data_IF_942398276115
#
_entry.id   IF_942398276115
#
_cell.length_a   1.000
_cell.length_b   1.000
_cell.length_c   1.000
_cell.angle_alpha   90.00
_cell.angle_beta   90.00
_cell.angle_gamma   90.00
#
_symmetry.space_group_name_H-M   'P 1'
#
loop_
_entity.id
_entity.type
_entity.pdbx_description
1 polymer ?
#
# COMPACT_ATOMS: atom_id res chain seq x y z
N UNK A 1 -34.84 -7.86 6.03
CA UNK A 1 -35.95 -9.40 5.98
C UNK A 1 -34.55 -10.35 5.68
N UNK A 2 -34.39 -10.58 4.66
CA UNK A 2 -33.43 -11.78 4.57
C UNK A 2 -31.93 -11.92 5.66
N UNK A 3 -31.23 -10.84 6.18
CA UNK A 3 -30.54 -11.42 7.71
C UNK A 3 -31.01 -12.13 8.38
N UNK A 4 -32.60 -11.31 9.25
CA UNK A 4 -32.23 -11.80 10.29
C UNK A 4 -33.15 -13.90 10.24
N UNK A 5 -33.62 -13.99 9.17
CA UNK A 5 -33.94 -15.16 8.62
C UNK A 5 -33.10 -16.36 8.72
N UNK A 6 -31.68 -16.35 7.92
CA UNK A 6 -29.95 -17.01 7.49
C UNK A 6 -29.48 -16.74 9.05
N UNK A 7 -29.89 -15.61 10.09
CA UNK A 7 -29.47 -15.65 11.87
C UNK A 7 -30.34 -16.91 12.29
N UNK A 8 -31.65 -16.89 12.46
CA UNK A 8 -32.41 -18.03 13.11
C UNK A 8 -32.23 -19.23 12.63
N UNK A 9 -32.10 -19.55 11.22
CA UNK A 9 -32.14 -20.76 10.70
C UNK A 9 -30.87 -21.02 11.40
N UNK A 10 -29.60 -20.45 10.97
CA UNK A 10 -28.16 -21.21 11.54
C UNK A 10 -28.52 -21.68 13.46
N UNK A 11 -29.04 -20.85 13.87
CA UNK A 11 -29.24 -21.11 15.42
C UNK A 11 -29.92 -22.66 16.02
N UNK A 12 -30.79 -22.65 14.22
CA UNK A 12 -31.42 -24.16 14.89
C UNK A 12 -30.99 -25.27 14.08
N UNK A 13 -29.71 -24.68 13.37
CA UNK A 13 -28.84 -26.28 12.70
C UNK A 13 -27.46 -26.31 13.54
N UNK A 14 -27.24 -25.77 14.90
CA UNK A 14 -26.89 -25.82 16.22
C UNK A 14 -25.48 -25.38 15.15
N UNK A 15 -25.21 -24.18 14.87
CA UNK A 15 -23.70 -23.92 14.38
C UNK A 15 -22.78 -23.28 15.05
N UNK A 16 -21.97 -23.83 15.95
CA UNK A 16 -20.88 -23.34 16.55
C UNK A 16 -19.64 -22.05 16.14
N UNK A 17 -19.81 -21.84 15.00
CA UNK A 17 -18.75 -20.76 14.47
C UNK A 17 -19.52 -19.23 14.73
N UNK A 18 -18.49 -18.94 15.38
CA UNK A 18 -18.96 -16.87 15.06
C UNK A 18 -19.57 -16.20 14.02
N UNK A 19 -21.04 -14.99 14.56
CA UNK A 19 -21.55 -15.05 13.29
C UNK A 19 -21.18 -13.60 13.20
N UNK A 20 -21.52 -12.88 11.94
CA UNK A 20 -20.76 -11.67 12.21
C UNK A 20 -22.25 -10.94 11.16
N UNK A 21 -22.65 -9.81 11.65
CA UNK A 21 -23.67 -9.05 11.11
C UNK A 21 -23.24 -7.70 10.80
N UNK A 22 -23.34 -6.84 9.87
CA UNK A 22 -22.78 -5.52 9.26
C UNK A 22 -23.84 -5.10 8.39
N UNK A 23 -25.19 -4.60 8.84
CA UNK A 23 -26.25 -4.32 7.84
C UNK A 23 -25.94 -2.60 7.24
N UNK A 24 -26.43 -2.54 6.39
CA UNK A 24 -26.52 -0.69 6.30
C UNK A 24 -27.26 -0.05 6.83
N UNK A 25 -26.83 1.13 6.79
CA UNK A 25 -27.95 2.16 7.70
C UNK A 25 -29.33 2.30 6.98
N UNK A 26 -29.77 1.55 6.63
CA UNK A 26 -31.09 1.42 6.15
C UNK A 26 -31.32 0.90 4.43
N UNK A 27 -32.23 1.07 3.62
CA UNK A 27 -32.36 1.44 2.00
C UNK A 27 -31.60 2.38 1.53
N UNK A 28 -30.51 1.86 0.50
CA UNK A 28 -30.19 3.32 -0.75
C UNK A 28 -31.01 3.83 -1.10
N UNK A 29 -31.48 5.02 -1.11
CA UNK A 29 -31.75 6.02 -2.21
C UNK A 29 -30.98 6.51 -3.14
N UNK A 30 -31.22 6.11 -4.69
CA UNK A 30 -30.54 6.33 -5.55
C UNK A 30 -31.06 7.60 -6.18
N UNK A 31 -29.92 8.41 -6.09
CA UNK A 31 -30.62 9.69 -7.33
C UNK A 31 -29.48 9.48 -8.59
N UNK A 32 -29.34 10.73 -9.50
CA UNK A 32 -29.11 10.46 -10.64
C UNK A 32 -27.36 10.86 -10.11
N UNK A 33 -26.90 11.57 -9.01
CA UNK A 33 -25.73 11.61 -8.59
C UNK A 33 -25.34 11.38 -7.32
N UNK A 34 -25.76 10.68 -6.55
CA UNK A 34 -25.74 10.04 -5.69
C UNK A 34 -26.39 9.15 -4.72
N UNK A 35 -25.44 8.07 -4.02
CA UNK A 35 -26.68 7.07 -3.17
C UNK A 35 -26.83 7.43 -1.75
N UNK A 36 -28.06 7.74 -1.29
CA UNK A 36 -27.59 7.80 0.35
C UNK A 36 -28.61 6.75 0.92
N UNK A 37 -28.11 6.80 2.18
CA UNK A 37 -28.56 6.00 3.53
C UNK A 37 -29.56 6.55 4.40
N UNK A 38 -30.79 5.94 4.69
CA UNK A 38 -31.81 7.24 5.61
C UNK A 38 -31.63 6.54 7.22
N UNK A 39 -31.17 5.28 7.44
CA UNK A 39 -31.14 4.42 8.64
C UNK A 39 -30.81 5.76 9.58
N UNK A 40 -31.77 5.72 10.89
CA UNK A 40 -31.73 6.62 12.19
C UNK A 40 -30.44 5.49 13.27
N UNK A 41 -29.74 5.88 13.97
CA UNK A 41 -28.34 5.63 14.59
C UNK A 41 -29.17 4.95 15.68
N UNK A 42 -29.92 5.36 16.27
CA UNK A 42 -31.29 4.44 17.22
C UNK A 42 -31.30 3.72 17.06
N UNK A 43 -32.49 3.24 15.67
CA UNK A 43 -33.27 1.94 15.17
C UNK A 43 -31.50 1.45 15.19
N UNK A 44 -30.77 1.35 14.13
CA UNK A 44 -29.69 0.72 14.22
C UNK A 44 -29.09 0.09 15.28
N UNK A 45 -29.05 0.89 16.27
CA UNK A 45 -28.21 0.11 17.66
C UNK A 45 -29.26 -0.54 18.12
N UNK A 46 -30.44 -0.20 18.74
CA UNK A 46 -31.68 -1.26 18.59
C UNK A 46 -31.84 -2.48 18.43
N UNK A 47 -31.66 -2.48 16.90
CA UNK A 47 -31.78 -4.00 16.75
C UNK A 47 -30.90 -4.71 16.66
N UNK A 48 -29.80 -4.46 16.18
CA UNK A 48 -28.33 -5.07 16.74
C UNK A 48 -28.22 -5.02 18.16
N UNK A 49 -28.56 -4.58 18.93
CA UNK A 49 -28.40 -4.21 20.30
C UNK A 49 -29.32 -6.21 20.94
N UNK A 50 -30.71 -5.69 19.94
CA UNK A 50 -31.46 -7.00 19.92
C UNK A 50 -30.77 -8.61 19.92
N UNK A 51 -30.30 -8.45 18.40
CA UNK A 51 -29.39 -9.79 18.30
C UNK A 51 -28.35 -10.22 19.19
N UNK A 52 -28.21 -9.05 19.57
CA UNK A 52 -26.19 -9.24 20.50
C UNK A 52 -27.62 -9.96 22.22
N UNK A 53 -28.28 -9.27 22.49
CA UNK A 53 -29.03 -9.75 23.63
C UNK A 53 -29.24 -11.23 23.53
N UNK A 54 -29.86 -11.60 22.19
CA UNK A 54 -29.94 -13.04 22.15
C UNK A 54 -28.87 -14.51 22.32
N UNK A 55 -27.60 -13.40 22.25
CA UNK A 55 -25.86 -14.55 22.32
C UNK A 55 -26.07 -15.31 20.91
N UNK A 56 -26.37 -14.80 19.84
CA UNK A 56 -26.60 -15.72 18.35
C UNK A 56 -25.75 -14.69 17.59
N UNK A 57 -25.16 -13.56 17.89
CA UNK A 57 -24.19 -12.63 16.83
C UNK A 57 -23.48 -12.20 17.81
N UNK A 58 -21.83 -12.69 17.65
CA UNK A 58 -20.46 -11.89 18.29
C UNK A 58 -19.65 -11.36 17.86
N UNK A 59 -20.12 -10.84 16.51
CA UNK A 59 -19.50 -9.51 15.35
C UNK A 59 -20.57 -8.37 14.82
N UNK A 60 -20.46 -7.10 15.61
CA UNK A 60 -21.26 -6.19 15.53
C UNK A 60 -20.99 -4.96 14.80
N UNK A 61 -21.12 -4.36 13.69
CA UNK A 61 -20.96 -4.17 12.82
C UNK A 61 -21.84 -2.68 11.73
N UNK A 62 -21.33 -2.15 10.75
CA UNK A 62 -22.04 -1.79 9.64
C UNK A 62 -21.59 -1.58 8.44
N UNK A 63 -22.12 -1.47 7.45
CA UNK A 63 -21.72 -1.69 6.19
C UNK A 63 -22.28 -0.10 5.44
N UNK A 64 -22.40 0.23 4.22
CA UNK A 64 -23.13 1.17 3.18
C UNK A 64 -24.03 2.23 3.87
N UNK A 65 -23.46 3.54 4.13
CA UNK A 65 -24.11 4.55 4.96
C UNK A 65 -24.19 4.38 6.40
N UNK A 66 -23.31 3.58 7.11
CA UNK A 66 -23.14 3.47 8.46
C UNK A 66 -21.99 4.51 8.82
N UNK A 67 -22.35 5.59 9.78
CA UNK A 67 -21.64 7.16 9.96
C UNK A 67 -20.82 6.85 11.44
N UNK A 68 -20.04 7.55 12.11
CA UNK A 68 -19.69 7.32 13.69
C UNK A 68 -20.82 7.66 14.54
N UNK A 69 -22.05 8.09 14.28
CA UNK A 69 -23.38 8.19 15.36
C UNK A 69 -23.68 7.17 15.41
N UNK A 70 -23.78 6.33 14.65
CA UNK A 70 -24.36 4.89 14.07
C UNK A 70 -24.10 3.36 15.16
N UNK A 71 -22.50 3.65 14.74
CA UNK A 71 -21.28 2.92 15.88
C UNK A 71 -21.39 3.47 17.76
N UNK A 72 -21.48 4.83 17.64
CA UNK A 72 -21.47 5.40 19.07
C UNK A 72 -22.74 4.67 19.66
N UNK A 73 -24.33 5.06 18.97
CA UNK A 73 -25.11 4.18 19.74
C UNK A 73 -25.34 3.11 19.38
N UNK A 74 -24.57 2.30 18.97
CA UNK A 74 -24.61 0.86 18.60
C UNK A 74 -23.55 0.43 20.17
N UNK A 75 -22.64 1.23 20.36
CA UNK A 75 -21.78 0.91 21.82
C UNK A 75 -22.59 1.22 22.79
N UNK A 76 -23.37 2.49 23.11
CA UNK A 76 -23.78 2.46 24.18
C UNK A 76 -24.94 1.25 24.47
N UNK A 77 -25.76 1.30 23.20
CA UNK A 77 -26.63 -0.25 23.39
C UNK A 77 -26.20 -1.30 23.93
N UNK A 78 -25.24 -1.50 23.73
CA UNK A 78 -24.32 -2.82 23.77
C UNK A 78 -23.84 -2.51 25.04
N UNK A 79 -23.45 -1.37 25.77
CA UNK A 79 -22.56 -1.45 27.16
C UNK A 79 -23.93 -1.29 28.28
N UNK A 80 -25.06 -1.22 27.71
CA UNK A 80 -26.03 -0.93 28.65
C UNK A 80 -27.33 -2.86 28.74
N UNK A 81 -26.35 -3.24 27.88
CA UNK A 81 -26.97 -5.06 27.99
C UNK A 81 -26.01 -5.83 29.40
N UNK A 82 -26.46 -6.83 29.73
CA UNK A 82 -26.27 -7.06 31.21
C UNK A 82 -24.83 -8.08 30.56
N UNK A 83 -23.45 -7.80 31.23
CA UNK A 83 -21.96 -8.61 31.06
C UNK A 83 -22.04 -9.73 30.91
N UNK A 84 -21.66 -10.06 29.46
CA UNK A 84 -21.00 -11.35 29.66
C UNK A 84 -19.78 -11.07 29.66
N UNK A 85 -18.68 -11.72 30.62
CA UNK A 85 -17.14 -11.54 30.85
C UNK A 85 -16.71 -10.75 29.99
N UNK A 86 -15.93 -9.81 30.31
CA UNK A 86 -15.19 -9.26 29.51
C UNK A 86 -13.91 -9.83 29.49
N UNK A 87 -13.21 -10.46 28.39
CA UNK A 87 -11.75 -10.92 28.44
C UNK A 87 -11.04 -9.64 27.56
N UNK A 88 -10.16 -9.41 28.49
CA UNK A 88 -8.95 -8.13 28.03
C UNK A 88 -9.44 -6.79 28.01
N UNK A 89 -8.35 -5.59 28.35
CA UNK A 89 -8.26 -4.08 28.52
C UNK A 89 -8.32 -3.96 26.65
N UNK A 90 -9.20 -2.86 26.36
CA UNK A 90 -8.61 -2.10 25.56
C UNK A 90 -7.34 -1.23 25.56
N UNK A 91 -6.31 -1.93 24.96
CA UNK A 91 -5.07 -0.83 24.81
C UNK A 91 -5.67 0.54 24.26
N UNK A 92 -5.13 1.55 24.94
CA UNK A 92 -5.35 2.75 24.51
C UNK A 92 -4.78 3.14 23.21
N UNK A 93 -5.45 3.31 21.69
CA UNK A 93 -5.08 4.28 20.27
C UNK A 93 -4.11 5.29 20.64
N UNK A 94 -3.06 5.49 20.11
CA UNK A 94 -2.43 6.59 20.64
C UNK A 94 -2.96 7.60 19.55
N UNK A 95 -3.02 8.55 19.46
CA UNK A 95 -3.78 9.46 18.19
C UNK A 95 -2.38 9.54 17.58
N UNK A 96 -2.89 9.15 16.25
CA UNK A 96 -1.59 9.49 15.29
C UNK A 96 -1.68 10.77 14.95
N UNK A 97 -0.43 11.17 15.44
CA UNK A 97 0.35 12.15 15.20
C UNK A 97 -0.13 13.02 13.43
N UNK A 98 -1.29 13.83 13.38
CA UNK A 98 -0.76 14.37 11.71
C UNK A 98 0.32 15.08 11.48
N UNK A 99 0.95 13.93 10.90
CA UNK A 99 2.38 14.49 10.09
C UNK A 99 2.13 15.68 9.59
N UNK A 100 2.46 16.46 9.13
CA UNK A 100 2.44 17.73 8.49
C UNK A 100 3.16 16.90 7.13
N UNK A 101 2.59 17.17 6.04
CA UNK A 101 3.28 16.65 4.56
C UNK A 101 4.00 17.46 4.32
N UNK A 102 5.55 16.87 4.02
CA UNK A 102 6.40 17.61 3.31
C UNK A 102 6.18 17.21 2.59
N UNK A 103 6.17 18.04 1.32
CA UNK A 103 5.78 17.58 -0.10
C UNK A 103 7.49 17.24 -0.95
N UNK A 104 8.18 17.27 -0.02
CA UNK A 104 9.93 16.69 -0.53
C UNK A 104 10.87 16.41 0.60
N UNK A 105 10.86 15.09 0.29
CA UNK A 105 11.73 13.99 1.48
C UNK A 105 12.97 14.24 1.72
N UNK A 106 13.92 13.97 2.46
CA UNK A 106 14.99 14.45 3.03
C UNK A 106 16.33 13.95 2.57
N UNK A 107 15.85 12.38 1.54
CA UNK A 107 16.90 12.40 0.49
C UNK A 107 16.81 13.22 -0.87
N UNK A 108 15.79 13.64 -1.69
CA UNK A 108 15.38 14.63 -2.35
C UNK A 108 15.89 16.00 -2.08
N UNK A 109 16.16 16.69 -1.22
CA UNK A 109 16.16 18.05 -0.31
C UNK A 109 18.11 17.69 -0.80
N UNK A 110 18.82 16.41 0.01
CA UNK A 110 20.17 16.34 -0.23
C UNK A 110 20.56 16.51 -1.84
N UNK A 111 19.95 15.42 -2.37
CA UNK A 111 20.16 15.30 -4.06
C UNK A 111 20.08 16.61 -4.85
N UNK A 112 18.63 17.68 -4.67
CA UNK A 112 19.00 18.46 -5.21
C UNK A 112 19.67 19.80 -4.85
N UNK A 113 20.03 19.60 -3.50
CA UNK A 113 21.52 20.66 -3.14
C UNK A 113 22.64 19.79 -3.88
N UNK A 114 22.78 19.24 -4.66
CA UNK A 114 23.74 18.42 -4.91
C UNK A 114 24.64 17.78 -3.97
N UNK A 115 24.33 17.16 -2.58
CA UNK A 115 24.96 16.84 -1.99
C UNK A 115 25.20 15.20 -2.63
N UNK A 116 26.27 14.49 -2.13
CA UNK A 116 26.53 13.07 -2.10
C UNK A 116 25.48 12.24 -1.34
N UNK A 117 24.67 11.10 -1.42
CA UNK A 117 23.35 10.60 -1.28
C UNK A 117 23.79 8.77 -0.86
N UNK A 118 23.52 8.14 0.16
CA UNK A 118 24.30 7.07 0.51
C UNK A 118 22.98 6.23 -0.13
N UNK A 119 22.69 5.30 -1.22
CA UNK A 119 21.23 4.46 -1.00
C UNK A 119 21.90 3.09 -1.12
N UNK A 120 21.45 2.77 -0.33
CA UNK A 120 21.13 1.21 0.26
C UNK A 120 20.23 0.03 -0.32
N UNK A 121 20.63 -1.03 -1.11
CA UNK A 121 19.46 -2.05 -1.34
C UNK A 121 19.10 -3.27 -0.36
N UNK A 122 18.08 -3.01 0.20
CA UNK A 122 17.74 -4.58 1.31
C UNK A 122 16.96 -5.13 0.98
N UNK A 123 17.06 -6.38 0.34
CA UNK A 123 15.71 -6.82 -0.19
C UNK A 123 14.62 -7.46 1.21
N UNK A 124 13.28 -7.37 1.02
CA UNK A 124 12.93 -7.91 1.96
C UNK A 124 12.75 -9.14 2.10
N UNK A 125 12.00 -9.77 3.16
CA UNK A 125 11.75 -10.97 3.70
C UNK A 125 11.20 -12.11 3.00
N UNK A 126 11.84 -13.22 3.06
CA UNK A 126 10.87 -14.21 2.54
C UNK A 126 9.55 -14.57 3.44
N UNK A 127 9.52 -14.60 4.16
CA UNK A 127 8.81 -15.32 5.50
C UNK A 127 7.91 -13.56 6.26
N UNK A 128 7.26 -13.84 6.89
CA UNK A 128 6.15 -13.14 7.46
C UNK A 128 6.84 -11.82 9.20
N UNK A 129 8.33 -12.69 9.43
CA UNK A 129 8.89 -11.72 10.13
C UNK A 129 10.25 -10.84 9.69
N UNK A 130 9.55 -9.34 10.06
CA UNK A 130 10.06 -7.85 9.95
C UNK A 130 11.29 -8.08 10.78
N UNK A 131 10.96 -8.38 11.53
CA UNK A 131 12.41 -7.85 12.68
C UNK A 131 13.78 -7.81 12.75
N UNK A 132 14.12 -8.78 11.98
CA UNK A 132 15.82 -8.83 11.46
C UNK A 132 15.78 -7.82 10.75
N UNK A 133 14.84 -7.72 9.56
CA UNK A 133 15.06 -6.54 8.77
C UNK A 133 15.22 -5.29 8.99
N UNK A 134 13.83 -4.65 10.23
CA UNK A 134 13.90 -3.34 10.97
C UNK A 134 15.36 -2.95 11.71
N UNK A 135 15.67 -4.10 12.38
CA UNK A 135 16.83 -4.20 12.85
C UNK A 135 18.52 -3.81 11.96
N UNK A 136 18.63 -4.66 10.92
CA UNK A 136 19.11 -4.17 9.72
C UNK A 136 18.91 -2.71 9.41
N UNK A 137 18.05 -2.20 8.58
CA UNK A 137 17.50 -0.73 8.38
C UNK A 137 18.32 -0.09 9.23
N UNK A 138 17.60 0.16 10.05
CA UNK A 138 18.36 0.87 11.51
C UNK A 138 19.45 1.27 11.86
N UNK A 139 20.34 -0.31 11.72
CA UNK A 139 21.92 -0.26 11.26
C UNK A 139 22.45 0.33 10.37
N UNK A 140 22.13 0.52 9.15
CA UNK A 140 21.94 0.95 7.90
C UNK A 140 21.60 2.42 8.00
N UNK A 141 20.96 2.70 8.53
CA UNK A 141 20.54 4.24 9.34
C UNK A 141 21.64 5.14 10.33
N UNK A 142 21.98 3.91 11.05
CA UNK A 142 22.97 4.67 12.18
C UNK A 142 24.39 4.89 11.34
N UNK A 143 24.77 4.40 10.06
CA UNK A 143 26.05 4.06 9.54
C UNK A 143 25.92 5.16 8.43
N UNK A 144 24.89 6.00 8.38
CA UNK A 144 25.05 6.88 7.23
C UNK A 144 24.03 7.34 6.01
N UNK A 145 22.90 5.60 5.92
CA UNK A 145 22.32 5.81 4.95
C UNK A 145 21.36 6.66 4.57
N UNK A 146 20.60 7.09 3.73
CA UNK A 146 20.16 8.63 3.15
C UNK A 146 18.74 7.43 2.85
N UNK A 147 18.86 6.32 2.16
CA UNK A 147 17.58 5.81 1.10
C UNK A 147 18.09 4.38 1.42
N UNK A 148 17.08 3.51 1.47
CA UNK A 148 16.68 2.23 1.49
C UNK A 148 15.75 1.79 -0.20
N UNK A 149 16.42 1.19 -0.52
CA UNK A 149 15.71 0.86 -1.75
C UNK A 149 15.22 -0.91 -1.29
N UNK A 150 14.10 -1.17 -1.85
CA UNK A 150 13.62 -2.47 -1.91
C UNK A 150 12.76 -3.36 -2.94
N UNK A 151 13.53 -4.46 -3.10
CA UNK A 151 13.40 -4.70 -4.60
C UNK A 151 11.70 -5.69 -4.33
N UNK A 152 11.12 -5.43 -5.54
CA UNK A 152 9.83 -6.18 -5.52
C UNK A 152 9.85 -7.54 -6.22
N UNK A 153 9.56 -8.71 -5.42
CA UNK A 153 10.24 -10.28 -6.10
C UNK A 153 11.07 -10.29 -7.11
N UNK A 154 12.33 -9.80 -6.64
CA UNK A 154 13.43 -10.23 -7.44
C UNK A 154 13.70 -11.55 -8.21
N UNK A 155 14.10 -11.78 -9.27
CA UNK A 155 14.37 -13.17 -10.00
C UNK A 155 12.70 -13.84 -10.03
N UNK A 156 11.72 -12.89 -9.91
CA UNK A 156 9.91 -13.52 -9.94
C UNK A 156 10.02 -14.50 -8.93
N UNK A 157 10.84 -14.10 -7.61
CA UNK A 157 10.31 -15.09 -6.80
C UNK A 157 9.68 -14.10 -5.37
N UNK A 158 8.32 -14.56 -4.84
CA UNK A 158 7.45 -13.94 -3.67
C UNK A 158 8.71 -13.73 -2.92
N UNK A 159 8.06 -12.43 -2.40
CA UNK A 159 8.64 -12.32 -1.15
C UNK A 159 7.63 -11.41 -0.53
N UNK A 160 7.94 -10.49 0.99
CA UNK A 160 7.17 -9.46 1.56
C UNK A 160 6.97 -8.75 1.00
N UNK A 161 5.51 -7.71 0.73
CA UNK A 161 5.57 -7.03 -0.80
C UNK A 161 6.55 -5.58 -0.24
N UNK A 162 7.34 -4.96 -1.51
CA UNK A 162 8.26 -4.35 -1.50
C UNK A 162 7.77 -2.96 -0.41
N UNK A 163 6.37 -2.24 -1.08
CA UNK A 163 5.95 -0.91 -0.45
C UNK A 163 4.83 -1.33 0.36
N UNK A 164 4.42 -2.58 0.98
CA UNK A 164 4.46 -2.74 2.39
C UNK A 164 6.04 -2.67 3.50
N UNK A 165 7.25 -2.85 3.32
CA UNK A 165 8.31 -2.84 3.67
C UNK A 165 8.49 -1.62 3.85
N UNK A 166 8.27 -0.89 2.74
CA UNK A 166 8.84 0.66 2.48
C UNK A 166 7.72 1.25 3.77
N UNK A 167 6.50 1.49 3.70
CA UNK A 167 5.65 2.31 4.17
C UNK A 167 6.05 1.80 5.74
N UNK A 168 6.28 0.45 6.66
CA UNK A 168 6.83 0.19 7.58
C UNK A 168 8.49 0.72 8.03
N UNK A 169 9.30 0.88 7.11
CA UNK A 169 10.84 1.24 7.17
C UNK A 169 10.45 2.77 7.57
N UNK A 170 9.66 3.28 6.66
CA UNK A 170 9.56 4.77 7.21
C UNK A 170 8.68 5.19 7.87
N UNK A 171 7.58 4.39 8.38
CA UNK A 171 7.01 5.00 9.54
C UNK A 171 7.59 5.20 10.74
N UNK A 172 8.58 3.89 11.04
CA UNK A 172 9.33 3.44 12.17
C UNK A 172 10.51 4.37 12.68
N UNK A 173 11.11 4.39 11.11
CA UNK A 173 12.71 5.21 11.23
C UNK A 173 12.74 6.76 11.16
N UNK A 174 11.32 7.05 10.50
CA UNK A 174 11.50 8.01 9.44
C UNK A 174 12.36 8.02 8.08
N UNK A 175 13.13 7.07 8.01
CA UNK A 175 14.03 6.64 7.00
C UNK A 175 13.59 6.95 5.46
N UNK A 176 14.17 7.75 4.13
CA UNK A 176 13.75 7.65 3.29
C UNK A 176 13.76 6.12 2.43
N UNK A 177 12.56 6.00 1.58
CA UNK A 177 12.39 4.66 0.88
C UNK A 177 11.90 4.76 -0.28
N UNK A 178 12.74 3.64 -1.38
CA UNK A 178 12.52 3.84 -2.61
C UNK A 178 11.91 2.25 -2.93
N UNK A 179 10.63 2.00 -2.89
CA UNK A 179 10.34 0.82 -2.97
C UNK A 179 10.39 0.37 -4.82
N UNK A 180 11.07 -0.41 -5.60
CA UNK A 180 10.79 -0.97 -6.72
C UNK A 180 9.03 -1.24 -7.19
N UNK A 181 8.74 -0.84 -8.06
CA UNK A 181 6.91 -1.83 -8.47
C UNK A 181 7.69 -2.24 -9.72
N UNK A 182 7.50 -3.47 -9.79
CA UNK A 182 7.37 -4.10 -10.97
C UNK A 182 5.88 -4.07 -11.87
N UNK A 183 5.68 -4.22 -13.25
CA UNK A 183 4.89 -4.14 -14.22
C UNK A 183 4.24 -5.75 -13.75
N UNK A 184 4.93 -6.48 -13.74
CA UNK A 184 4.38 -7.95 -13.82
C UNK A 184 3.24 -8.58 -13.39
N UNK A 185 2.96 -8.24 -11.69
CA UNK A 185 1.99 -8.88 -10.92
C UNK A 185 1.12 -8.20 -10.79
N UNK A 186 0.70 -6.95 -11.21
CA UNK A 186 -0.01 -5.91 -10.81
C UNK A 186 -1.07 -5.27 -12.17
N UNK A 187 -2.51 -5.36 -12.40
CA UNK A 187 -3.01 -4.65 -13.01
C UNK A 187 -3.29 -3.30 -12.69
N UNK A 188 -4.26 -2.49 -13.21
CA UNK A 188 -4.25 -1.08 -13.30
C UNK A 188 -4.64 -0.55 -12.21
N UNK A 189 -6.05 -1.60 -11.49
CA UNK A 189 -6.80 -1.19 -10.22
C UNK A 189 -5.43 -1.54 -9.13
N UNK A 190 -5.27 -2.78 -9.29
CA UNK A 190 -3.76 -3.13 -7.75
C UNK A 190 -2.81 -2.00 -8.16
N UNK A 191 -2.11 -1.58 -9.28
CA UNK A 191 -0.89 -0.59 -9.44
C UNK A 191 -1.86 0.95 -8.81
N UNK A 192 -3.03 1.60 -9.14
CA UNK A 192 -3.44 2.53 -8.67
C UNK A 192 -3.79 2.42 -6.99
N UNK A 193 -4.35 1.61 -6.42
CA UNK A 193 -4.76 1.06 -4.51
C UNK A 193 -3.17 1.25 -4.24
N UNK A 194 -2.20 0.60 -4.57
CA UNK A 194 -1.03 0.77 -3.78
C UNK A 194 -0.21 2.37 -4.03
N UNK A 195 -0.38 2.85 -5.04
CA UNK A 195 0.37 4.16 -5.30
C UNK A 195 -0.71 4.78 -4.31
N UNK A 196 -1.61 4.75 -4.46
CA UNK A 196 -2.54 6.02 -3.06
C UNK A 196 -2.21 5.63 -1.63
N UNK A 197 -1.64 4.18 -1.68
CA UNK A 197 -1.40 3.73 -0.24
C UNK A 197 -0.23 4.34 0.14
N UNK A 198 1.10 3.94 -0.61
CA UNK A 198 1.92 4.77 -0.54
C UNK A 198 2.16 6.26 -0.37
N UNK A 199 1.31 6.79 -1.12
CA UNK A 199 1.27 8.42 -1.07
C UNK A 199 0.97 8.37 0.58
N UNK A 200 0.03 7.77 1.11
CA UNK A 200 -0.84 8.02 2.45
C UNK A 200 -0.49 7.81 3.18
N UNK A 201 0.58 6.57 3.16
CA UNK A 201 1.87 6.71 4.01
C UNK A 201 3.01 7.49 4.38
N UNK A 202 3.48 8.28 3.67
CA UNK A 202 4.34 9.58 3.08
C UNK A 202 5.41 8.97 2.26
N UNK A 203 5.14 7.62 1.53
CA UNK A 203 6.17 7.28 0.68
C UNK A 203 6.19 7.92 -0.68
N UNK A 204 6.96 8.94 -1.26
CA UNK A 204 7.13 9.60 -2.31
C UNK A 204 7.77 9.53 -3.47
N UNK A 205 8.65 8.51 -3.37
CA UNK A 205 9.85 7.75 -4.48
C UNK A 205 9.21 6.01 -4.85
N UNK A 206 9.27 5.94 -5.88
CA UNK A 206 9.20 4.73 -6.13
C UNK A 206 10.53 4.35 -7.61
N UNK A 207 10.64 3.59 -7.66
CA UNK A 207 11.62 2.57 -9.05
C UNK A 207 10.20 1.90 -9.73
N UNK A 208 10.03 2.28 -10.78
CA UNK A 208 9.51 1.66 -11.85
C UNK A 208 9.85 0.43 -13.12
N UNK A 209 9.63 -0.45 -12.81
CA UNK A 209 10.47 -1.33 -13.50
C UNK A 209 9.53 -2.09 -14.18
N UNK A 210 10.18 -3.04 -15.37
CA UNK A 210 9.23 -3.90 -15.95
C UNK A 210 9.30 -4.93 -15.15
N UNK A 211 10.11 -5.71 -14.51
CA UNK A 211 10.19 -7.11 -13.44
C UNK A 211 11.11 -7.92 -14.62
N UNK A 212 11.57 -9.17 -13.57
CA UNK A 212 11.87 -10.45 -14.36
C UNK A 212 10.80 -11.04 -15.16
N UNK A 213 10.78 -11.67 -15.73
CA UNK A 213 10.37 -12.30 -16.63
C UNK A 213 10.17 -13.86 -15.25
N UNK A 214 9.08 -14.52 -15.25
CA UNK A 214 9.17 -15.53 -14.35
C UNK A 214 9.98 -16.81 -14.86
N UNK A 215 10.04 -17.19 -14.08
CA UNK A 215 10.99 -18.81 -14.32
C UNK A 215 9.97 -19.68 -14.85
N UNK A 216 10.88 -20.90 -16.46
CA UNK A 216 10.08 -21.41 -17.12
C UNK A 216 9.14 -23.18 -15.80
N UNK A 217 9.96 -22.98 -15.45
CA UNK A 217 9.20 -24.02 -14.05
C UNK A 217 8.39 -23.52 -13.78
N UNK A 218 7.89 -22.52 -13.61
CA UNK A 218 6.80 -21.74 -11.89
C UNK A 218 5.59 -21.23 -13.06
N UNK A 219 5.98 -20.72 -14.49
CA UNK A 219 4.80 -20.64 -15.42
C UNK A 219 3.49 -21.00 -15.20
N UNK A 220 3.23 -22.66 -15.09
CA UNK A 220 2.06 -23.34 -14.53
C UNK A 220 1.37 -22.66 -13.34
N UNK A 221 2.32 -22.24 -12.68
CA UNK A 221 1.49 -21.92 -11.32
C UNK A 221 1.20 -20.13 -10.88
N UNK A 222 2.33 -19.71 -11.64
CA UNK A 222 2.37 -17.84 -11.28
C UNK A 222 2.47 -17.88 -13.10
N UNK A 223 0.83 -16.40 -13.08
CA UNK A 223 0.63 -15.79 -14.25
C UNK A 223 1.40 -14.13 -14.33
N UNK A 224 2.18 -13.98 -15.57
CA UNK A 224 2.08 -12.74 -15.31
C UNK A 224 1.31 -11.57 -15.77
N UNK A 225 1.08 -10.58 -15.50
CA UNK A 225 -0.33 -9.41 -16.21
C UNK A 225 0.54 -8.68 -17.20
N UNK A 226 1.36 -8.17 -16.54
CA UNK A 226 2.28 -7.06 -17.86
C UNK A 226 1.24 -6.09 -18.37
N UNK A 227 -0.04 -5.17 -17.35
CA UNK A 227 -0.63 -4.35 -18.45
C UNK A 227 0.40 -3.39 -18.51
N UNK A 228 1.07 -2.61 -17.60
CA UNK A 228 2.05 -1.91 -18.25
C UNK A 228 3.48 -2.35 -18.37
N UNK A 229 4.31 -1.59 -19.28
CA UNK A 229 5.55 -1.25 -19.25
C UNK A 229 6.53 -0.42 -18.12
N UNK A 230 7.67 -0.28 -18.16
CA UNK A 230 8.02 0.75 -17.01
C UNK A 230 7.84 2.10 -17.47
N UNK A 231 7.99 2.50 -18.61
CA UNK A 231 7.30 4.00 -19.32
C UNK A 231 6.02 4.34 -18.87
N UNK A 232 4.87 3.71 -19.38
CA UNK A 232 3.52 3.58 -19.18
C UNK A 232 4.00 3.89 -17.61
N UNK A 233 3.92 2.91 -16.92
CA UNK A 233 4.07 3.02 -15.45
C UNK A 233 4.40 4.25 -14.87
N UNK A 234 5.44 4.60 -15.46
CA UNK A 234 5.69 6.09 -14.76
C UNK A 234 5.07 7.54 -15.37
N UNK A 235 4.47 7.40 -16.64
CA UNK A 235 3.53 8.33 -16.93
C UNK A 235 2.11 7.74 -16.50
N UNK A 236 1.39 7.23 -15.90
CA UNK A 236 0.49 6.68 -15.07
C UNK A 236 0.92 7.43 -13.64
N UNK A 237 1.65 7.19 -12.95
CA UNK A 237 2.16 7.48 -11.67
C UNK A 237 2.03 8.79 -11.60
N UNK A 238 2.67 9.75 -12.82
CA UNK A 238 2.70 10.93 -13.08
C UNK A 238 1.46 11.99 -13.58
N UNK A 239 0.39 10.85 -14.19
CA UNK A 239 -0.99 11.65 -14.17
C UNK A 239 -2.12 11.14 -13.15
N UNK A 240 -1.43 10.45 -12.01
CA UNK A 240 -2.24 10.29 -10.75
C UNK A 240 -2.18 11.84 -9.56
N UNK A 241 -0.73 12.66 -10.13
CA UNK A 241 -0.35 13.54 -9.74
C UNK A 241 -1.18 15.05 -10.11
N UNK A 242 -1.75 16.00 -9.34
CA UNK A 242 -1.94 17.51 -9.32
C UNK A 242 -2.87 18.01 -8.45
N UNK A 243 -3.61 19.23 -8.72
CA UNK A 243 -4.93 19.91 -7.96
C UNK A 243 -5.97 19.18 -8.56
N UNK A 244 -7.32 18.75 -7.63
CA UNK A 244 -8.29 18.03 -8.17
C UNK A 244 -7.93 16.41 -8.69
N UNK A 245 -6.97 15.99 -8.47
CA UNK A 245 -6.75 14.69 -8.85
C UNK A 245 -6.48 13.64 -7.38
N UNK A 246 -6.18 12.67 -7.73
CA UNK A 246 -6.18 11.48 -6.42
C UNK A 246 -4.88 11.66 -5.51
N UNK A 247 -3.65 11.74 -6.05
CA UNK A 247 -2.57 12.41 -5.19
C UNK A 247 -2.65 14.01 -5.51
N UNK A 248 -2.55 14.91 -4.22
CA UNK A 248 -2.37 16.10 -3.91
C UNK A 248 -1.03 16.92 -4.70
N UNK A 249 -0.06 15.77 -4.54
CA UNK A 249 1.00 16.23 -4.60
C UNK A 249 2.11 15.15 -6.03
N UNK A 250 3.01 15.19 -6.10
CA UNK A 250 3.58 14.85 -7.19
C UNK A 250 4.55 13.38 -6.12
N UNK A 251 4.27 11.85 -7.19
CA UNK A 251 5.52 11.10 -6.47
C UNK A 251 6.48 11.09 -7.72
N UNK A 252 7.85 11.10 -7.23
CA UNK A 252 9.15 10.96 -7.83
C UNK A 252 9.51 9.53 -8.39
N UNK A 253 9.18 9.51 -9.74
CA UNK A 253 9.73 8.08 -10.38
C UNK A 253 11.11 7.97 -11.05
N UNK A 254 11.67 7.06 -10.37
CA UNK A 254 13.27 6.65 -10.58
C UNK A 254 12.97 5.31 -11.83
N UNK A 255 14.01 5.12 -12.40
CA UNK A 255 14.29 4.08 -13.27
C UNK A 255 15.18 3.47 -13.76
N UNK A 256 15.37 1.97 -13.91
CA UNK A 256 16.60 1.56 -14.20
C UNK A 256 17.68 1.91 -15.66
N UNK A 257 19.18 1.83 -15.10
CA UNK A 257 19.32 2.14 -16.34
C UNK A 257 20.64 0.94 -16.10
N UNK A 258 21.05 0.51 -17.44
CA UNK A 258 21.55 -0.39 -17.73
C UNK A 258 23.08 -0.44 -18.58
N UNK A 259 23.89 0.30 -17.79
CA UNK A 259 25.25 0.95 -18.10
C UNK A 259 26.39 -0.40 -18.64
N UNK A 260 26.20 -1.68 -18.76
CA UNK A 260 26.73 -2.75 -19.46
C UNK A 260 25.92 -3.34 -20.49
N UNK A 261 24.62 -3.15 -21.07
CA UNK A 261 23.88 -2.98 -22.08
C UNK A 261 25.26 -3.14 -23.67
N UNK A 262 25.14 -4.45 -24.60
CA UNK A 262 25.35 -4.62 -25.33
C UNK A 262 25.27 -3.45 -26.36
N UNK A 263 25.01 -2.70 -26.38
CA UNK A 263 24.23 -1.44 -27.75
C UNK A 263 23.73 -0.47 -26.41
N UNK A 264 24.76 0.56 -26.32
CA UNK A 264 24.67 1.13 -24.88
C UNK A 264 23.66 2.48 -25.87
N UNK A 265 23.76 2.70 -27.27
CA UNK A 265 22.87 3.87 -27.94
C UNK A 265 21.50 3.41 -27.70
N UNK A 266 20.86 2.77 -27.81
CA UNK A 266 19.47 1.70 -27.42
C UNK A 266 19.44 2.14 -26.23
N UNK A 267 19.82 1.71 -25.51
CA UNK A 267 19.83 2.45 -24.03
C UNK A 267 19.88 3.45 -23.40
N UNK A 268 20.43 4.66 -24.36
CA UNK A 268 20.39 5.85 -24.03
C UNK A 268 19.37 6.41 -24.72
N UNK A 269 18.60 6.12 -25.74
CA UNK A 269 17.29 6.25 -26.61
C UNK A 269 16.31 6.00 -25.19
N UNK A 270 16.38 4.64 -24.85
CA UNK A 270 15.54 4.21 -23.79
C UNK A 270 15.33 5.52 -22.61
N UNK A 271 16.61 5.71 -21.77
CA UNK A 271 16.81 6.60 -21.13
C UNK A 271 16.23 7.94 -21.24
N UNK A 272 16.19 8.11 -22.62
CA UNK A 272 15.54 9.21 -22.59
C UNK A 272 14.14 9.16 -23.18
N UNK A 273 13.55 8.04 -23.14
CA UNK A 273 11.96 7.88 -23.75
C UNK A 273 11.27 7.55 -22.12
N UNK A 274 11.69 7.11 -20.69
CA UNK A 274 11.97 7.58 -19.70
C UNK A 274 11.80 8.31 -18.86
N UNK A 275 12.65 9.65 -19.25
CA UNK A 275 12.68 11.13 -19.07
C UNK A 275 11.27 11.65 -19.50
N UNK A 276 10.75 11.45 -20.75
CA UNK A 276 9.76 11.71 -21.21
C UNK A 276 8.69 11.58 -20.79
N UNK A 277 8.52 10.43 -20.28
CA UNK A 277 7.18 9.75 -19.42
C UNK A 277 7.33 10.23 -18.28
N UNK A 278 7.91 10.56 -17.43
CA UNK A 278 8.06 11.54 -16.18
C UNK A 278 8.89 10.70 -15.17
N UNK A 279 9.98 10.44 -15.61
CA UNK A 279 10.98 9.45 -14.86
C UNK A 279 12.10 10.74 -14.84
N UNK A 280 12.35 11.06 -13.33
CA UNK A 280 12.86 12.21 -12.35
C UNK A 280 14.88 11.35 -12.31
N UNK A 281 14.71 9.99 -12.76
CA UNK A 281 16.47 9.73 -12.64
C UNK A 281 16.60 8.32 -12.72
N UNK A 282 17.58 7.99 -12.60
CA UNK A 282 17.92 6.72 -12.67
C UNK A 282 18.47 5.98 -11.74
N UNK A 283 18.54 4.73 -11.17
CA UNK A 283 19.28 3.41 -10.58
C UNK A 283 20.23 2.80 -11.63
N UNK A 284 21.58 2.63 -11.43
CA UNK A 284 22.26 2.10 -12.41
C UNK A 284 22.49 0.50 -12.18
N UNK A 285 22.62 -0.26 -12.71
CA UNK A 285 23.28 -1.41 -12.46
C UNK A 285 24.61 -1.48 -12.25
N UNK A 286 25.61 -2.46 -10.93
CA UNK A 286 26.79 -2.21 -10.91
C UNK A 286 27.61 -1.84 -11.82
N UNK A 287 28.53 -0.85 -11.74
CA UNK A 287 29.45 0.14 -12.11
C UNK A 287 30.60 -0.70 -11.91
N UNK A 288 31.38 -1.88 -12.49
CA UNK A 288 32.34 -2.75 -12.07
C UNK A 288 33.18 -2.79 -13.44
N UNK A 289 32.84 -1.92 -14.20
CA UNK A 289 34.16 -2.22 -15.42
C UNK A 289 34.15 -1.12 -16.22
N UNK A 290 35.55 -0.32 -16.31
CA UNK A 290 36.26 0.89 -17.27
C UNK A 290 34.63 0.99 -18.42
N UNK A 291 34.18 -0.03 -19.27
CA UNK A 291 33.17 0.93 -20.29
C UNK A 291 31.80 0.92 -19.74
N UNK A 292 31.65 0.39 -18.18
CA UNK A 292 30.47 0.97 -17.82
C UNK A 292 30.77 2.44 -16.99
N UNK A 293 31.91 2.40 -16.62
CA UNK A 293 32.56 4.40 -16.56
C UNK A 293 32.52 4.59 -17.69
N UNK A 294 32.97 4.86 -18.43
CA UNK A 294 32.86 5.19 -20.22
C UNK A 294 31.50 5.11 -20.39
N UNK A 295 30.50 4.68 -20.14
CA UNK A 295 28.95 4.71 -20.63
C UNK A 295 28.25 5.51 -19.44
N UNK A 296 28.92 5.44 -18.37
CA UNK A 296 28.04 6.74 -17.07
C UNK A 296 28.07 8.04 -17.61
N UNK A 297 29.45 8.56 -18.25
CA UNK A 297 29.82 9.83 -18.77
C UNK A 297 29.13 10.15 -19.79
N UNK A 298 28.23 9.64 -20.57
CA UNK A 298 27.92 9.76 -21.67
C UNK A 298 26.01 9.75 -21.49
N UNK A 299 25.56 9.61 -20.04
CA UNK A 299 24.85 10.15 -19.35
C UNK A 299 24.10 11.20 -18.98
#
# INVERSE_FOLDING_TARGET
>A
MGSEMCIRDRKQLGGTLPLSVMPNAGYPVVTRTQVKYQGRPEYFARELGRLAAEGTVQILGGCCGTTPAHIAALRAELDSLPVMEKTAPAEEFSTVKEQTVENEDAFLRKLNAGEKVIAIELDSPRNADLTGYLEGAKKLQAAGADLLTIADCPIAQARMDSSLVACRVHRELGLCTLPHMTCRDRNLNATKALLLGLYAEGVREVLAITGDPIPTAERDEVKNVYQFNSRKLAQYIVSLAGEGREMPGPMTVFGALNLNARNFDVELRRAKEKLENGMSGFLTQPVLSAQAVENLKKT
#
